data_IF_139304879820
#
_entry.id   IF_139304879820
#
_cell.length_a   1.000
_cell.length_b   1.000
_cell.length_c   1.000
_cell.angle_alpha   90.00
_cell.angle_beta   90.00
_cell.angle_gamma   90.00
#
_symmetry.space_group_name_H-M   'P 1'
#
loop_
_entity.id
_entity.type
_entity.pdbx_description
1 polymer ?
#
# COMPACT_ATOMS: atom_id res chain seq x y z
N UNK A 1 5.45 0.45 13.11
CA UNK A 1 4.45 -0.31 12.15
C UNK A 1 4.51 -1.44 11.92
N UNK A 2 3.80 -2.59 11.86
CA UNK A 2 3.71 -3.54 11.34
C UNK A 2 3.68 -3.83 9.73
N UNK A 3 4.43 -4.95 8.82
CA UNK A 3 3.49 -5.17 7.62
C UNK A 3 2.24 -5.13 7.14
N UNK A 4 1.56 -5.29 7.84
CA UNK A 4 0.31 -5.51 7.87
C UNK A 4 -0.44 -4.34 7.81
N UNK A 5 -0.09 -3.51 8.73
CA UNK A 5 -0.37 -2.00 8.55
C UNK A 5 -0.04 -1.21 7.40
N UNK A 6 1.35 -1.58 7.26
CA UNK A 6 2.03 -0.83 6.11
C UNK A 6 1.98 -1.26 4.80
N UNK A 7 1.05 -2.75 4.20
CA UNK A 7 0.43 -3.11 3.40
C UNK A 7 -0.93 -2.10 3.19
N UNK A 8 -1.84 -2.50 4.60
CA UNK A 8 -2.92 -1.62 3.91
C UNK A 8 -2.99 -0.03 3.51
N UNK A 9 -1.77 0.89 4.14
CA UNK A 9 -1.84 1.79 3.82
C UNK A 9 -1.06 1.79 2.02
N UNK A 10 -0.65 1.28 2.20
CA UNK A 10 0.21 1.51 0.69
C UNK A 10 -0.90 0.87 -0.54
N UNK A 11 -1.50 -0.40 -0.11
CA UNK A 11 -2.83 -0.37 -0.79
C UNK A 11 -3.65 0.56 -1.00
N UNK A 12 -4.35 1.48 0.04
CA UNK A 12 -5.21 2.64 -0.36
C UNK A 12 -4.46 3.91 -1.02
N UNK A 13 -3.34 3.72 -0.57
CA UNK A 13 -2.07 4.86 -1.63
C UNK A 13 -2.56 4.30 -3.03
N UNK A 14 -2.34 3.31 -3.89
CA UNK A 14 -2.34 2.57 -4.73
C UNK A 14 -3.95 2.57 -5.24
N UNK A 15 -4.64 2.64 -4.61
CA UNK A 15 -6.38 2.63 -4.93
C UNK A 15 -6.25 4.04 -5.07
N UNK A 16 -5.82 5.28 -4.27
CA UNK A 16 -6.29 6.43 -4.90
C UNK A 16 -5.77 6.59 -6.13
N UNK A 17 -4.06 6.68 -6.40
CA UNK A 17 -3.71 6.70 -7.19
C UNK A 17 -4.42 6.19 -8.66
N UNK A 18 -4.75 4.58 -8.74
CA UNK A 18 -5.33 4.17 -9.83
C UNK A 18 -6.90 4.78 -9.75
N UNK A 19 -7.57 5.15 -9.27
CA UNK A 19 -8.75 5.92 -9.28
C UNK A 19 -8.73 6.87 -9.79
N UNK A 20 -7.63 7.84 -9.12
CA UNK A 20 -7.46 9.52 -9.86
C UNK A 20 -6.76 9.23 -11.53
N UNK A 21 -5.54 8.45 -11.59
CA UNK A 21 -4.80 8.14 -12.79
C UNK A 21 -4.87 7.16 -14.33
N UNK A 22 -5.83 6.24 -13.35
CA UNK A 22 -6.02 5.24 -14.49
C UNK A 22 -4.84 4.07 -14.05
N UNK A 23 -3.57 4.51 -13.19
CA UNK A 23 -2.34 3.45 -12.96
C UNK A 23 -1.85 3.89 -11.73
N UNK A 24 -0.65 2.74 -11.60
CA UNK A 24 -0.34 3.56 -9.83
C UNK A 24 0.99 3.98 -10.39
N UNK A 25 1.89 3.70 -11.24
CA UNK A 25 3.28 4.25 -11.35
C UNK A 25 3.37 3.57 -12.71
N UNK A 26 4.31 4.47 -13.65
CA UNK A 26 5.28 3.47 -14.66
C UNK A 26 6.64 3.65 -14.36
N UNK A 27 7.05 4.23 -13.19
CA UNK A 27 8.42 4.41 -12.51
C UNK A 27 8.96 2.98 -12.09
N UNK A 28 10.15 2.45 -12.28
CA UNK A 28 11.05 1.46 -11.55
C UNK A 28 11.39 1.89 -10.19
N UNK A 29 10.24 1.19 -9.19
CA UNK A 29 10.79 1.48 -7.57
C UNK A 29 12.28 0.15 -7.23
N UNK A 30 13.39 1.05 -6.94
CA UNK A 30 14.52 0.37 -6.88
C UNK A 30 14.51 0.20 -5.39
N UNK A 31 15.01 -1.17 -4.89
CA UNK A 31 15.30 -0.96 -3.45
C UNK A 31 17.04 -1.68 -3.29
N UNK A 32 17.63 -0.99 -2.70
CA UNK A 32 19.18 -1.33 -2.63
C UNK A 32 19.48 -1.48 -1.39
N UNK A 33 20.28 -2.11 -1.34
CA UNK A 33 20.93 -2.76 0.11
C UNK A 33 22.83 -2.73 0.10
N UNK A 34 23.00 -1.58 1.03
CA UNK A 34 24.63 -1.26 0.56
C UNK A 34 25.08 -1.70 2.27
N UNK A 35 24.26 -0.60 3.16
CA UNK A 35 24.37 -0.67 4.62
C UNK A 35 23.33 -0.68 5.21
N UNK A 36 22.39 0.18 4.62
CA UNK A 36 20.71 0.21 5.07
C UNK A 36 19.78 -0.07 3.90
N UNK A 37 18.25 0.20 3.97
CA UNK A 37 17.68 -0.33 2.97
C UNK A 37 17.24 1.02 2.77
N UNK A 38 17.41 1.37 1.18
CA UNK A 38 17.23 2.66 0.51
C UNK A 38 16.03 2.58 -0.31
N UNK A 39 15.00 3.05 -0.85
CA UNK A 39 14.07 2.76 -1.77
C UNK A 39 14.55 4.12 -2.97
N UNK A 40 14.47 3.90 -4.18
CA UNK A 40 14.53 4.92 -5.08
C UNK A 40 14.10 4.56 -6.40
N UNK A 41 13.55 5.89 -6.86
CA UNK A 41 12.26 6.18 -7.94
C UNK A 41 11.83 7.07 -7.86
N UNK A 42 11.37 7.60 -9.30
CA UNK A 42 11.70 8.90 -9.93
C UNK A 42 9.75 10.08 -9.81
N UNK A 43 9.24 8.84 -8.94
CA UNK A 43 7.65 9.17 -8.95
C UNK A 43 7.88 10.72 -7.92
N UNK A 44 7.56 11.76 -8.24
CA UNK A 44 7.55 12.89 -7.38
C UNK A 44 6.40 12.82 -6.45
N UNK A 45 5.46 12.24 -7.02
CA UNK A 45 4.00 12.36 -5.49
C UNK A 45 3.81 10.66 -4.95
N UNK A 46 4.31 9.56 -5.97
CA UNK A 46 3.92 8.09 -5.11
C UNK A 46 5.67 8.37 -3.58
N UNK A 47 6.49 8.41 -4.53
CA UNK A 47 7.61 8.52 -3.42
C UNK A 47 7.32 9.39 -2.31
N UNK A 48 7.32 10.55 -2.36
CA UNK A 48 7.10 10.96 -0.49
C UNK A 48 5.72 10.49 -0.29
N UNK A 49 4.39 10.10 -0.72
CA UNK A 49 3.55 9.58 0.22
C UNK A 49 3.59 8.41 0.80
N UNK A 50 4.89 7.35 0.14
CA UNK A 50 4.90 5.86 0.69
C UNK A 50 6.09 6.36 1.83
N UNK A 51 7.09 7.51 1.55
CA UNK A 51 8.05 7.67 2.61
C UNK A 51 7.38 8.81 4.16
N UNK A 52 6.44 9.26 3.73
CA UNK A 52 5.80 9.77 4.49
C UNK A 52 4.88 9.04 5.46
N UNK A 53 3.94 8.32 4.89
CA UNK A 53 3.13 7.18 5.56
C UNK A 53 3.66 5.89 6.39
N UNK A 54 4.62 5.59 5.28
CA UNK A 54 5.64 4.13 6.25
C UNK A 54 6.83 4.61 6.55
N UNK A 55 7.65 5.44 6.40
CA UNK A 55 8.66 5.91 6.58
C UNK A 55 10.17 4.83 6.37
N UNK A 56 9.76 3.81 6.29
CA UNK A 56 11.06 2.45 5.99
C UNK A 56 10.98 1.99 4.67
N UNK A 57 12.27 2.24 4.02
CA UNK A 57 12.13 1.10 2.83
C UNK A 57 12.16 -0.04 2.53
N UNK A 58 12.80 -0.86 3.67
CA UNK A 58 12.92 -2.10 4.21
C UNK A 58 11.26 -2.76 4.54
N UNK A 59 10.23 -1.57 5.35
CA UNK A 59 9.12 -1.92 5.37
C UNK A 59 8.01 -2.05 3.71
N UNK A 60 8.21 -0.85 3.24
CA UNK A 60 7.67 -0.87 1.64
C UNK A 60 7.81 -2.31 1.20
N UNK A 61 9.07 -2.32 0.84
CA UNK A 61 9.52 -3.80 0.42
C UNK A 61 8.44 -4.98 0.88
N UNK A 62 8.83 -4.68 2.16
CA UNK A 62 7.73 -6.54 2.64
C UNK A 62 6.38 -6.42 2.64
N UNK A 63 5.87 -5.28 3.02
CA UNK A 63 4.16 -4.47 2.49
C UNK A 63 4.36 -4.93 1.14
N UNK A 64 4.78 -4.47 0.40
CA UNK A 64 4.95 -5.08 -1.07
C UNK A 64 4.25 -6.61 -1.77
N UNK A 65 5.32 -7.16 -0.83
CA UNK A 65 5.80 -8.49 -1.49
C UNK A 65 4.71 -9.01 -0.52
N UNK A 66 4.00 -8.86 0.42
CA UNK A 66 3.05 -9.53 1.41
C UNK A 66 1.29 -9.09 0.60
N UNK A 67 1.30 -7.61 0.00
CA UNK A 67 0.26 -7.92 -1.22
C UNK A 67 0.24 -7.85 -2.22
N UNK A 68 1.33 -8.67 -2.73
CA UNK A 68 1.27 -9.66 -4.16
C UNK A 68 1.33 -11.07 -3.71
N UNK A 69 1.26 -11.41 -2.64
CA UNK A 69 1.42 -13.07 -1.63
C UNK A 69 -0.09 -12.95 -1.49
N UNK A 70 -0.44 -11.78 -1.36
CA UNK A 70 -2.25 -12.15 -0.93
C UNK A 70 -3.13 -12.00 -2.10
N UNK A 71 -2.36 -11.29 -3.44
CA UNK A 71 -2.96 -11.48 -4.45
C UNK A 71 -4.04 -9.93 -4.96
N UNK A 72 -3.51 -8.95 -3.93
CA UNK A 72 -3.89 -8.14 -3.66
C UNK A 72 -3.59 -6.83 -4.70
N UNK A 73 -2.30 -6.73 -4.96
CA UNK A 73 -1.43 -6.11 -6.03
C UNK A 73 -0.93 -6.77 -7.01
N UNK A 74 -0.17 -6.47 -7.99
CA UNK A 74 0.76 -7.20 -9.13
C UNK A 74 1.69 -6.59 -9.45
N UNK A 75 3.16 -7.05 -9.21
CA UNK A 75 3.85 -6.11 -9.55
C UNK A 75 5.56 -7.27 -10.42
N UNK A 76 6.51 -6.87 -11.39
CA UNK A 76 7.03 -7.49 -12.33
C UNK A 76 8.79 -7.29 -11.48
N UNK A 77 9.73 -8.05 -10.97
CA UNK A 77 10.60 -7.99 -10.44
C UNK A 77 12.01 -8.56 -11.00
N UNK A 78 12.88 -7.70 -11.05
CA UNK A 78 14.06 -7.93 -11.79
C UNK A 78 15.15 -7.76 -10.42
N UNK A 79 15.65 -9.03 -10.43
CA UNK A 79 16.84 -9.22 -9.51
C UNK A 79 18.14 -8.19 -9.81
N UNK A 80 18.79 -7.53 -9.34
CA UNK A 80 19.96 -6.87 -9.18
C UNK A 80 20.86 -7.95 -8.72
N UNK A 81 22.28 -7.26 -8.63
CA UNK A 81 23.45 -7.52 -8.17
C UNK A 81 22.89 -7.56 -6.24
N UNK A 82 23.58 -8.23 -5.48
CA UNK A 82 24.03 -7.92 -4.32
C UNK A 82 22.44 -8.52 -3.25
N UNK A 83 21.51 -9.06 -3.87
CA UNK A 83 20.51 -8.65 -3.24
C UNK A 83 19.36 -7.80 -3.22
N UNK A 84 19.60 -6.86 -3.88
CA UNK A 84 18.91 -5.64 -4.89
C UNK A 84 17.50 -6.62 -5.54
N UNK A 85 16.49 -5.51 -5.35
CA UNK A 85 15.71 -5.91 -6.31
C UNK A 85 15.11 -4.58 -7.04
N UNK A 86 14.77 -4.58 -8.64
CA UNK A 86 13.82 -3.50 -8.81
C UNK A 86 12.53 -4.09 -9.04
N UNK A 87 11.57 -3.42 -8.83
CA UNK A 87 9.65 -3.10 -8.99
C UNK A 87 9.15 -2.70 -9.93
N UNK A 88 8.49 -3.23 -10.97
CA UNK A 88 7.95 -2.32 -12.04
C UNK A 88 6.69 -3.15 -12.72
N UNK A 89 6.01 -2.10 -13.26
CA UNK A 89 4.52 -2.89 -13.90
C UNK A 89 3.49 -2.96 -12.82
N UNK A 90 3.48 -1.67 -11.78
CA UNK A 90 2.32 -2.35 -10.53
C UNK A 90 1.05 -2.16 -11.50
N UNK A 91 -0.04 -3.05 -10.30
CA UNK A 91 -1.14 -2.84 -10.66
C UNK A 91 -2.13 -3.47 -9.51
N UNK A 92 -3.12 -2.99 -9.36
CA UNK A 92 -4.32 -3.91 -8.41
C UNK A 92 -5.14 -4.67 -9.51
N UNK A 93 -5.17 -5.74 -8.39
CA UNK A 93 -6.16 -6.89 -9.17
C UNK A 93 -7.86 -6.45 -8.98
N UNK A 94 -8.15 -6.92 -8.92
CA UNK A 94 -9.83 -7.02 -8.83
C UNK A 94 -10.40 -7.38 -7.71
N UNK A 95 -9.59 -8.30 -6.93
CA UNK A 95 -9.26 -8.59 -6.01
C UNK A 95 -9.27 -7.53 -4.56
N UNK A 96 -8.22 -7.00 -5.21
CA UNK A 96 -7.83 -5.68 -4.02
C UNK A 96 -8.58 -4.22 -4.49
N UNK A 97 -9.14 -4.11 -5.89
CA UNK A 97 -10.67 -3.47 -5.48
C UNK A 97 -11.80 -3.40 -4.96
N UNK A 98 -12.16 -4.45 -5.21
CA UNK A 98 -13.58 -5.15 -4.65
C UNK A 98 -13.19 -5.15 -2.87
N UNK A 99 -11.98 -5.36 -2.63
CA UNK A 99 -11.54 -5.46 -0.87
C UNK A 99 -11.80 -4.00 -0.48
N UNK A 100 -11.03 -3.08 -0.81
CA UNK A 100 -11.38 -1.61 -0.72
C UNK A 100 -12.56 -1.08 -0.82
N UNK A 101 -13.32 -1.51 -1.89
CA UNK A 101 -14.76 -1.00 -2.26
C UNK A 101 -15.77 -1.84 -1.66
N UNK A 102 -15.38 -2.71 -1.20
CA UNK A 102 -16.36 -3.94 -0.23
C UNK A 102 -17.31 -4.10 -1.66
N UNK A 103 -17.04 -4.02 -2.75
CA UNK A 103 -18.58 -4.54 -4.28
C UNK A 103 -17.61 -6.24 -3.77
N UNK A 104 -18.73 -6.91 -3.91
CA UNK A 104 -18.87 -8.85 -3.85
C UNK A 104 -18.83 -9.47 -2.61
N UNK A 105 -19.51 -9.11 -1.61
CA UNK A 105 -20.36 -10.08 -0.31
C UNK A 105 -20.74 -9.53 0.92
N UNK A 106 -22.02 -9.13 0.77
CA UNK A 106 -22.58 -9.27 2.06
C UNK A 106 -22.05 -10.64 2.84
N UNK A 107 -21.38 -10.47 3.85
CA UNK A 107 -20.65 -11.52 4.47
C UNK A 107 -19.32 -11.77 4.61
N UNK A 108 -18.62 -12.29 3.16
CA UNK A 108 -17.15 -12.65 3.13
C UNK A 108 -16.31 -11.34 3.09
N UNK A 109 -16.40 -10.60 2.38
CA UNK A 109 -15.23 -9.23 2.38
C UNK A 109 -15.28 -8.64 3.39
N UNK A 110 -15.93 -8.51 4.70
CA UNK A 110 -15.32 -8.17 6.18
C UNK A 110 -14.97 -9.45 6.62
N UNK A 111 -14.96 -10.54 6.41
CA UNK A 111 -14.05 -11.73 7.17
C UNK A 111 -12.33 -11.73 6.25
N UNK A 112 -12.69 -11.38 4.66
CA UNK A 112 -11.13 -11.40 4.02
C UNK A 112 -10.64 -9.63 4.79
N UNK A 113 -10.91 -9.03 4.65
CA UNK A 113 -10.50 -8.18 5.38
C UNK A 113 -9.65 -8.11 6.71
N UNK A 114 -10.56 -8.45 7.52
CA UNK A 114 -10.10 -9.13 8.78
C UNK A 114 -9.24 -10.10 9.06
N UNK A 115 -9.09 -11.33 7.76
CA UNK A 115 -8.00 -12.33 8.13
C UNK A 115 -6.94 -11.90 7.55
N UNK A 116 -6.81 -10.39 6.70
CA UNK A 116 -5.46 -10.18 5.65
C UNK A 116 -5.53 -9.19 6.61
N UNK A 117 -5.65 -8.13 7.53
CA UNK A 117 -5.22 -7.01 7.97
C UNK A 117 -5.37 -7.12 9.87
N UNK A 118 -6.20 -7.78 9.94
CA UNK A 118 -6.23 -8.36 11.89
C UNK A 118 -7.42 -6.94 12.16
N UNK A 119 -7.97 -6.30 11.38
CA UNK A 119 -8.58 -4.86 11.63
C UNK A 119 -10.06 -6.01 11.94
N UNK A 120 -10.41 -5.53 13.20
CA UNK A 120 -12.17 -5.74 13.33
C UNK A 120 -12.42 -4.35 13.13
N UNK A 121 -13.34 -4.80 11.74
CA UNK A 121 -14.52 -3.59 10.97
C UNK A 121 -15.67 -4.06 12.32
N UNK A 122 -16.37 -2.37 12.31
CA UNK A 122 -17.76 -2.50 13.00
C UNK A 122 -18.59 -2.00 11.65
N UNK A 123 -19.78 -2.44 11.48
CA UNK A 123 -21.09 -2.48 10.47
C UNK A 123 -20.69 -0.69 10.13
N UNK A 124 -20.60 -0.75 9.11
CA UNK A 124 -20.68 0.95 8.59
C UNK A 124 -19.35 1.52 7.71
N UNK A 125 -18.35 0.94 7.15
CA UNK A 125 -17.17 1.74 6.75
C UNK A 125 -17.61 2.49 5.50
N UNK A 126 -17.11 3.76 5.56
CA UNK A 126 -17.49 4.65 4.37
C UNK A 126 -15.74 4.33 3.80
N UNK A 127 -15.42 4.33 2.89
CA UNK A 127 -13.68 4.34 2.72
C UNK A 127 -13.21 4.93 2.84
N UNK A 128 -13.62 6.77 2.89
CA UNK A 128 -13.76 7.77 3.72
C UNK A 128 -13.01 7.90 5.20
N UNK A 129 -14.00 6.75 5.81
CA UNK A 129 -13.46 6.14 7.39
C UNK A 129 -12.23 6.04 7.50
N UNK A 130 -11.91 4.85 6.51
CA UNK A 130 -10.61 4.14 6.77
C UNK A 130 -9.33 5.23 6.44
N UNK A 131 -9.82 5.46 5.68
CA UNK A 131 -8.04 7.28 5.47
C UNK A 131 -8.45 7.80 7.32
N UNK A 132 -9.26 8.29 7.43
CA UNK A 132 -9.04 9.08 8.55
C UNK A 132 -9.30 8.23 9.86
N UNK A 133 -9.35 7.03 9.73
CA UNK A 133 -9.24 6.53 11.23
C UNK A 133 -7.66 6.57 12.10
N UNK A 134 -6.69 6.74 11.34
CA UNK A 134 -5.53 7.37 11.86
C UNK A 134 -5.30 8.82 12.02
N UNK A 135 -6.10 9.88 11.90
CA UNK A 135 -6.10 11.10 12.06
C UNK A 135 -6.82 11.26 13.81
N UNK A 136 -7.20 10.28 14.44
CA UNK A 136 -7.37 10.55 15.92
C UNK A 136 -6.08 10.66 17.33
N UNK A 137 -4.89 10.64 16.40
CA UNK A 137 -3.80 10.45 17.11
C UNK A 137 -2.53 11.51 17.14
N UNK A 138 -2.49 12.26 16.58
CA UNK A 138 -1.78 13.66 16.74
C UNK A 138 -2.17 15.02 16.46
N UNK A 139 -2.66 15.90 17.24
CA UNK A 139 -3.01 17.29 17.06
C UNK A 139 -1.73 18.32 16.42
N UNK A 140 -1.61 18.48 15.46
CA UNK A 140 -0.79 20.11 14.84
C UNK A 140 -1.31 20.61 14.22
N UNK A 141 -1.99 21.88 13.94
CA UNK A 141 -2.06 22.44 12.85
C UNK A 141 -0.90 23.02 11.81
N UNK A 142 -0.98 23.03 10.36
CA UNK A 142 -0.24 23.92 9.48
C UNK A 142 -1.43 24.33 8.38
N UNK A 143 -2.13 25.04 8.24
CA UNK A 143 -3.13 25.65 7.12
C UNK A 143 -3.75 26.60 8.00
N UNK A 144 -3.17 27.71 8.28
CA UNK A 144 -3.77 29.11 8.10
C UNK A 144 -2.44 30.07 6.74
#
# INVERSE_FOLDING_TARGET
MTIQEAAQKILLIFYKRYTTQGFITDEVMQFEHDSEWELDFDDELLRPALEDEIGSPILIKNALQYLDDKGLITFKTRGLLSGDFAAYLFSLTSRGVDMIEGVGGAGNTKTIYQNTFNVKLTDNINVESLLKTELKGSVLSLFQ
#
